data_IF_406742395132
#
_entry.id   IF_406742395132
#
_cell.length_a   1.000
_cell.length_b   1.000
_cell.length_c   1.000
_cell.angle_alpha   90.00
_cell.angle_beta   90.00
_cell.angle_gamma   90.00
#
_symmetry.space_group_name_H-M   'P 1'
#
loop_
_entity.id
_entity.type
_entity.pdbx_description
1 polymer ?
#
# COMPACT_ATOMS: atom_id res chain seq x y z
N UNK A 1 -15.31 -32.82 -13.63
CA UNK A 1 -15.21 -31.52 -14.03
C UNK A 1 -15.46 -31.20 -15.32
N UNK A 2 -16.43 -29.87 -15.05
CA UNK A 2 -16.59 -29.47 -16.22
C UNK A 2 -16.19 -28.22 -16.44
N UNK A 3 -16.53 -27.58 -18.07
CA UNK A 3 -15.21 -25.97 -18.17
C UNK A 3 -15.33 -25.27 -17.33
N UNK A 4 -16.57 -25.26 -17.07
CA UNK A 4 -16.74 -24.01 -16.17
C UNK A 4 -15.96 -24.03 -15.01
N UNK A 5 -15.86 -25.31 -14.47
CA UNK A 5 -14.93 -25.29 -12.92
C UNK A 5 -13.69 -25.19 -13.50
N UNK A 6 -13.12 -25.86 -14.67
CA UNK A 6 -11.58 -25.77 -14.84
C UNK A 6 -11.66 -24.66 -15.06
N UNK A 7 -12.16 -23.44 -15.81
CA UNK A 7 -11.88 -21.90 -15.46
C UNK A 7 -11.72 -21.21 -14.40
N UNK A 8 -12.84 -21.62 -13.47
CA UNK A 8 -12.59 -20.94 -12.31
C UNK A 8 -11.43 -21.31 -11.77
N UNK A 9 -10.71 -22.38 -11.35
CA UNK A 9 -9.68 -23.29 -10.82
C UNK A 9 -8.43 -22.44 -11.45
N UNK A 10 -8.49 -22.64 -12.59
CA UNK A 10 -7.38 -21.74 -13.35
C UNK A 10 -7.75 -20.28 -12.91
N UNK A 11 -8.98 -19.74 -13.03
CA UNK A 11 -8.69 -18.44 -12.62
C UNK A 11 -7.81 -18.29 -11.09
N UNK A 12 -8.73 -18.94 -10.26
CA UNK A 12 -8.27 -18.76 -8.87
C UNK A 12 -6.56 -19.19 -8.74
N UNK A 13 -6.06 -20.04 -9.27
CA UNK A 13 -4.32 -20.40 -9.53
C UNK A 13 -3.78 -18.84 -9.47
N UNK A 14 -3.99 -18.50 -10.76
CA UNK A 14 -3.23 -17.60 -11.62
C UNK A 14 -3.62 -16.55 -10.68
N UNK A 15 -4.45 -15.78 -9.72
CA UNK A 15 -4.78 -15.23 -8.98
C UNK A 15 -3.72 -15.06 -8.05
N UNK A 16 -3.78 -16.70 -7.18
CA UNK A 16 -2.72 -16.53 -5.76
C UNK A 16 -1.23 -16.28 -6.45
N UNK A 17 -0.98 -17.33 -7.60
CA UNK A 17 0.59 -17.47 -8.44
C UNK A 17 1.14 -15.48 -8.17
N UNK A 18 0.43 -15.04 -8.60
CA UNK A 18 0.03 -13.09 -8.86
C UNK A 18 0.59 -12.67 -7.68
N UNK A 19 -0.12 -12.86 -6.60
CA UNK A 19 -0.29 -12.52 -5.39
C UNK A 19 0.97 -13.03 -4.70
N UNK A 20 1.50 -13.99 -5.10
CA UNK A 20 2.48 -14.45 -4.43
C UNK A 20 4.06 -14.02 -5.12
N UNK A 21 3.78 -14.00 -6.32
CA UNK A 21 4.93 -13.04 -6.93
C UNK A 21 5.24 -11.75 -6.68
N UNK A 22 3.64 -10.76 -6.43
CA UNK A 22 4.18 -9.32 -5.99
C UNK A 22 4.85 -9.86 -4.51
N UNK A 23 4.47 -10.66 -3.41
CA UNK A 23 5.18 -10.78 -2.18
C UNK A 23 6.65 -10.86 -2.86
N UNK A 24 6.87 -11.61 -3.13
CA UNK A 24 8.48 -12.28 -3.56
C UNK A 24 9.28 -11.09 -4.67
N UNK A 25 8.58 -9.86 -5.30
CA UNK A 25 9.58 -9.28 -5.95
C UNK A 25 9.18 -8.01 -5.18
N UNK A 26 8.43 -7.72 -4.42
CA UNK A 26 8.04 -6.57 -3.49
C UNK A 26 9.23 -5.74 -3.02
N UNK A 27 10.45 -6.50 -2.71
CA UNK A 27 11.55 -5.44 -2.11
C UNK A 27 12.43 -4.83 -3.26
N UNK A 28 11.98 -5.37 -4.87
CA UNK A 28 12.51 -4.77 -5.64
C UNK A 28 12.11 -4.12 -6.06
N UNK A 29 10.61 -3.65 -5.99
CA UNK A 29 9.67 -2.48 -6.86
C UNK A 29 9.85 -1.06 -6.17
N UNK A 30 9.49 -0.50 -6.95
CA UNK A 30 9.19 0.57 -6.71
C UNK A 30 8.03 1.39 -6.07
N UNK A 31 7.39 2.25 -5.12
CA UNK A 31 6.26 2.28 -4.61
C UNK A 31 5.54 2.95 -6.01
N UNK A 32 5.55 3.32 -6.91
CA UNK A 32 4.57 3.17 -8.05
C UNK A 32 4.67 1.83 -8.54
N UNK A 33 5.41 0.74 -8.98
CA UNK A 33 5.38 -0.46 -9.36
C UNK A 33 4.61 -1.64 -9.01
N UNK A 34 4.96 -1.10 -6.84
CA UNK A 34 4.26 -2.16 -5.94
C UNK A 34 2.34 -1.41 -6.54
N UNK A 35 2.05 0.06 -6.11
CA UNK A 35 0.73 0.67 -6.38
C UNK A 35 -0.26 0.46 -7.43
N UNK A 36 0.89 -0.28 -8.78
CA UNK A 36 0.12 -0.66 -10.14
C UNK A 36 -0.02 -2.40 -9.88
N UNK A 37 0.24 -2.98 -9.04
CA UNK A 37 -0.12 -4.48 -8.81
C UNK A 37 -1.56 -4.18 -7.54
N UNK A 38 -1.89 -3.30 -7.24
CA UNK A 38 -2.57 -3.48 -6.00
C UNK A 38 -3.53 -4.25 -6.14
N UNK A 39 -4.44 -5.09 -7.18
CA UNK A 39 -5.12 -6.13 -7.01
C UNK A 39 -4.55 -7.32 -6.89
N UNK A 40 -3.45 -7.84 -6.77
CA UNK A 40 -2.87 -8.68 -6.17
C UNK A 40 -2.54 -8.25 -4.89
N UNK A 41 -2.52 -7.19 -4.12
CA UNK A 41 -2.09 -6.99 -2.56
C UNK A 41 -3.33 -7.41 -1.71
N UNK A 42 -3.22 -8.49 -0.57
CA UNK A 42 -4.13 -8.81 0.01
C UNK A 42 -4.39 -7.13 0.98
N UNK A 43 -5.53 -8.05 1.34
CA UNK A 43 -6.36 -6.75 2.26
C UNK A 43 -5.57 -7.11 3.51
N UNK A 44 -5.49 -6.36 4.71
CA UNK A 44 -4.77 -6.26 5.97
C UNK A 44 -5.93 -7.19 6.92
N UNK A 45 -6.82 -6.77 6.95
CA UNK A 45 -8.17 -7.20 7.49
C UNK A 45 -8.09 -9.16 7.16
N UNK A 46 -7.65 -9.10 6.18
CA UNK A 46 -7.92 -10.60 5.77
C UNK A 46 -6.75 -11.39 5.97
N UNK A 47 -5.82 -10.59 5.57
CA UNK A 47 -4.31 -10.97 6.11
C UNK A 47 -3.98 -11.49 7.71
N UNK A 48 -4.36 -10.68 8.99
CA UNK A 48 -4.26 -10.78 10.01
C UNK A 48 -5.19 -11.68 10.26
N UNK A 49 -6.64 -12.08 9.69
CA UNK A 49 -7.07 -13.20 10.41
C UNK A 49 -6.53 -14.61 9.94
N UNK A 50 -5.52 -14.71 8.93
CA UNK A 50 -5.15 -16.24 8.69
C UNK A 50 -3.59 -16.10 9.05
N UNK A 51 -2.83 -15.43 9.91
CA UNK A 51 -1.79 -15.23 10.08
C UNK A 51 -1.29 -14.18 10.95
N UNK A 52 -0.15 -14.23 11.76
CA UNK A 52 0.11 -13.17 13.20
C UNK A 52 1.38 -12.48 12.24
N UNK A 53 1.34 -11.17 12.63
CA UNK A 53 2.71 -10.36 11.83
C UNK A 53 3.81 -10.63 12.40
N UNK A 54 3.32 -11.19 14.15
CA UNK A 54 4.78 -11.49 14.82
C UNK A 54 5.64 -12.76 14.03
N UNK A 55 4.97 -13.27 13.00
CA UNK A 55 5.17 -14.47 11.89
C UNK A 55 5.63 -14.12 10.85
N UNK A 56 5.65 -12.67 10.42
CA UNK A 56 6.07 -12.60 9.22
C UNK A 56 7.34 -11.73 9.35
N UNK A 57 8.26 -12.11 8.30
CA UNK A 57 9.71 -11.52 7.90
C UNK A 57 9.58 -10.00 7.86
N UNK A 58 9.94 -8.89 8.69
CA UNK A 58 10.23 -7.73 8.34
C UNK A 58 11.07 -6.77 8.53
N UNK A 59 10.94 -5.81 6.93
CA UNK A 59 12.70 -4.74 6.66
C UNK A 59 11.74 -3.48 5.73
N UNK A 60 12.48 -3.30 5.63
CA UNK A 60 12.90 -1.69 5.28
C UNK A 60 11.72 -1.94 3.57
N UNK A 61 12.23 -3.33 3.24
CA UNK A 61 12.25 -3.56 1.70
C UNK A 61 11.84 -4.91 1.89
N UNK A 62 11.39 -5.60 2.23
CA UNK A 62 11.41 -7.46 2.18
C UNK A 62 10.21 -7.91 3.15
N UNK A 63 9.79 -6.75 3.73
CA UNK A 63 8.49 -7.27 4.44
C UNK A 63 6.83 -7.67 4.23
N UNK A 64 6.46 -8.12 4.79
CA UNK A 64 5.16 -8.70 3.59
C UNK A 64 4.05 -7.23 4.05
N UNK A 65 4.02 -7.59 1.97
CA UNK A 65 2.83 -6.29 1.74
C UNK A 65 1.41 -6.18 1.82
N UNK A 66 0.32 -5.30 2.36
CA UNK A 66 -0.95 -5.54 2.14
C UNK A 66 -1.51 -4.43 2.13
N UNK A 67 -2.36 -4.11 1.68
CA UNK A 67 -3.50 -3.15 1.70
C UNK A 67 -4.43 -2.37 3.10
N UNK A 68 -4.10 -1.32 3.24
CA UNK A 68 -4.97 -1.19 4.88
C UNK A 68 -6.39 -1.01 4.20
N UNK A 69 -7.41 -0.74 5.23
CA UNK A 69 -8.84 -0.58 4.82
C UNK A 69 -9.47 0.43 4.45
N UNK A 70 -8.43 1.55 4.13
CA UNK A 70 -8.26 2.79 3.57
C UNK A 70 -7.88 2.78 1.99
N UNK A 71 -7.57 1.54 2.21
CA UNK A 71 -6.40 0.98 0.30
C UNK A 71 -5.44 1.46 0.05
N UNK A 72 -4.43 2.29 1.15
CA UNK A 72 -3.06 2.52 1.23
C UNK A 72 -2.35 1.02 1.15
N UNK A 73 -1.00 1.10 0.33
CA UNK A 73 -0.46 -0.01 0.14
C UNK A 73 0.99 0.11 1.48
N UNK A 74 1.02 -0.83 2.40
CA UNK A 74 1.79 -0.77 3.08
C UNK A 74 2.58 -1.90 3.30
N UNK A 75 4.00 -1.70 3.80
CA UNK A 75 4.89 -2.93 3.61
C UNK A 75 5.37 -2.76 5.77
N UNK A 76 4.91 -4.32 5.85
CA UNK A 76 5.73 -4.63 7.31
C UNK A 76 7.08 -4.35 7.87
N UNK A 77 7.43 -2.93 8.57
CA UNK A 77 8.84 -2.81 8.63
C UNK A 77 9.44 -3.41 10.07
N UNK A 78 8.35 -4.07 11.08
CA UNK A 78 8.52 -4.50 12.19
C UNK A 78 7.65 -5.37 12.43
N UNK A 79 8.01 -6.80 12.88
CA UNK A 79 7.19 -7.76 13.57
C UNK A 79 6.34 -7.20 14.52
N UNK A 80 5.34 -7.69 14.92
CA UNK A 80 4.46 -7.76 16.38
C UNK A 80 3.04 -8.25 16.37
N UNK A 81 3.11 -8.54 17.35
CA UNK A 81 1.55 -9.59 17.71
C UNK A 81 0.35 -8.82 17.38
N UNK A 82 -0.38 -8.67 16.16
CA UNK A 82 -1.35 -8.72 15.64
C UNK A 82 -2.50 -9.11 16.29
N UNK A 83 -2.58 -10.20 17.15
CA UNK A 83 -3.53 -10.46 18.09
C UNK A 83 -4.01 -9.89 18.83
N UNK A 84 -2.88 -9.11 19.18
CA UNK A 84 -2.90 -8.24 20.30
C UNK A 84 -3.40 -6.83 20.16
N UNK A 85 -2.50 -6.45 19.12
CA UNK A 85 -2.75 -5.04 18.45
C UNK A 85 -3.23 -5.03 17.11
N UNK A 86 -4.59 -4.66 17.35
CA UNK A 86 -5.52 -4.95 16.45
C UNK A 86 -5.76 -4.10 15.52
N UNK A 87 -5.38 -2.52 15.73
CA UNK A 87 -5.24 -1.42 15.19
C UNK A 87 -4.95 -1.27 13.22
N UNK A 88 -5.39 -0.85 12.59
CA UNK A 88 -5.29 -0.30 11.53
C UNK A 88 -3.72 0.07 11.19
N UNK A 89 -2.74 -0.33 9.78
CA UNK A 89 -1.51 0.12 9.36
C UNK A 89 -1.42 2.04 10.11
N UNK A 90 -2.79 2.38 9.51
CA UNK A 90 -2.68 4.26 10.07
C UNK A 90 -2.45 4.40 11.54
N UNK A 91 -2.27 3.97 12.14
CA UNK A 91 -2.68 3.72 13.74
C UNK A 91 -0.83 3.21 14.09
N UNK A 92 -0.45 2.08 13.43
CA UNK A 92 0.45 1.48 13.90
C UNK A 92 1.82 2.16 13.04
N UNK A 93 2.39 3.12 13.05
CA UNK A 93 3.16 4.01 11.95
C UNK A 93 4.81 3.30 12.27
N UNK A 94 5.22 2.79 13.19
CA UNK A 94 6.34 2.09 13.50
C UNK A 94 5.92 0.60 13.23
N UNK A 95 5.44 -0.47 13.23
CA UNK A 95 5.06 -1.23 12.54
C UNK A 95 4.94 -1.55 10.97
N UNK A 96 4.52 -0.33 10.07
CA UNK A 96 3.69 -0.24 8.66
C UNK A 96 4.59 1.03 8.43
N UNK A 97 5.31 0.84 7.34
CA UNK A 97 5.61 1.55 6.22
C UNK A 97 5.06 1.98 5.37
N UNK A 98 4.24 2.85 4.80
CA UNK A 98 3.36 3.29 3.73
C UNK A 98 4.27 3.51 2.24
N UNK A 99 3.39 3.02 1.33
CA UNK A 99 4.16 3.15 -0.17
C UNK A 99 3.71 3.64 -0.78
N UNK A 100 4.04 5.16 -1.45
CA UNK A 100 3.22 5.92 -2.26
C UNK A 100 3.66 5.83 -3.70
N UNK A 101 2.49 6.47 -4.89
CA UNK A 101 2.49 6.45 -6.32
C UNK A 101 2.90 7.47 -6.72
N UNK A 102 3.73 7.42 -7.83
CA UNK A 102 3.79 8.75 -8.46
C UNK A 102 2.49 8.51 -9.99
N UNK A 103 1.92 7.48 -9.37
CA UNK A 103 1.19 7.48 -10.83
C UNK A 103 -0.54 8.03 -10.44
N UNK A 104 -1.00 9.25 -10.28
CA UNK A 104 -2.23 9.76 -10.24
C UNK A 104 -3.37 8.94 -10.38
N UNK A 105 -3.19 7.98 -10.67
CA UNK A 105 -4.28 6.95 -10.79
C UNK A 105 -4.90 6.07 -9.92
N UNK A 106 -3.35 5.92 -8.91
CA UNK A 106 -3.42 5.06 -7.89
C UNK A 106 -2.84 5.84 -6.57
N UNK A 107 -3.28 7.15 -6.88
CA UNK A 107 -2.71 8.07 -5.73
C UNK A 107 -4.09 7.74 -4.26
N UNK A 108 -3.71 8.06 -3.17
CA UNK A 108 -4.61 7.48 -2.22
C UNK A 108 -4.83 8.85 -1.33
N UNK A 109 -5.98 8.32 -0.39
CA UNK A 109 -6.11 9.50 0.81
C UNK A 109 -4.98 9.93 1.52
N UNK A 110 -4.91 11.22 1.36
CA UNK A 110 -3.81 12.36 2.28
C UNK A 110 -3.82 11.66 3.69
N UNK A 111 -2.52 11.25 4.18
CA UNK A 111 -2.46 10.74 5.66
C UNK A 111 -0.89 11.44 6.14
N UNK A 112 -0.86 12.19 7.30
CA UNK A 112 0.02 12.92 7.49
C UNK A 112 1.20 11.87 8.29
N UNK A 113 1.99 11.82 8.27
CA UNK A 113 3.21 10.13 8.91
C UNK A 113 4.53 10.59 8.55
N UNK A 114 5.07 11.35 9.61
CA UNK A 114 6.56 11.84 9.58
C UNK A 114 7.59 10.29 9.09
N UNK A 115 6.65 8.74 9.47
CA UNK A 115 7.80 7.79 9.21
C UNK A 115 7.36 7.61 7.71
N UNK A 116 6.49 8.35 7.20
CA UNK A 116 5.94 7.84 5.71
C UNK A 116 5.62 8.88 4.74
N UNK A 117 6.48 9.76 4.60
CA UNK A 117 6.47 11.22 4.01
C UNK A 117 6.06 10.74 2.59
N UNK A 118 5.54 11.95 1.88
CA UNK A 118 5.44 11.88 0.82
C UNK A 118 6.85 12.87 0.08
N UNK A 119 7.29 11.69 -0.63
CA UNK A 119 8.46 12.44 -1.61
C UNK A 119 7.65 13.46 -2.55
N UNK A 120 9.12 13.92 -3.24
CA UNK A 120 8.56 14.39 -4.65
C UNK A 120 8.56 13.75 -5.66
N UNK A 121 6.81 13.91 -6.15
CA UNK A 121 6.34 12.67 -7.34
C UNK A 121 5.46 12.04 -6.71
N UNK A 122 5.32 11.70 -5.83
CA UNK A 122 4.18 11.02 -5.12
C UNK A 122 3.23 11.45 -5.17
N UNK A 123 1.78 10.81 -5.37
CA UNK A 123 0.77 11.30 -4.98
C UNK A 123 -0.19 11.45 -4.05
N UNK A 124 -0.99 12.42 -3.69
CA UNK A 124 -2.03 11.55 -2.93
C UNK A 124 -3.83 12.26 -3.58
N UNK A 125 -4.71 11.72 -2.14
CA UNK A 125 -5.87 12.58 -2.88
C UNK A 125 -6.78 12.91 -1.71
N UNK A 126 -7.32 14.36 -1.85
CA UNK A 126 -7.83 14.85 -0.65
C UNK A 126 -8.96 15.98 -1.35
N UNK A 127 -10.34 15.84 -0.52
CA UNK A 127 -11.28 15.85 -0.82
C UNK A 127 -11.43 14.99 -2.65
N UNK A 128 -12.03 16.03 -3.55
CA UNK A 128 -12.42 15.37 -4.73
C UNK A 128 -11.22 16.18 -5.93
N UNK A 129 -9.74 16.29 -5.51
CA UNK A 129 -8.76 16.57 -6.13
C UNK A 129 -7.37 15.54 -6.13
N UNK A 130 -6.43 15.72 -6.70
CA UNK A 130 -5.35 14.74 -7.25
C UNK A 130 -3.99 15.80 -6.89
N UNK A 131 -3.49 15.68 -5.92
CA UNK A 131 -1.83 16.09 -5.70
C UNK A 131 -1.09 15.42 -5.89
N UNK A 132 0.22 16.29 -6.44
CA UNK A 132 1.61 15.33 -6.66
C UNK A 132 2.52 16.33 -5.69
N UNK A 133 2.93 15.66 -4.91
CA UNK A 133 4.04 16.37 -3.88
C UNK A 133 5.18 17.17 -4.82
N UNK A 134 5.44 18.24 -4.45
CA UNK A 134 6.61 19.58 -5.13
C UNK A 134 7.70 19.07 -4.53
N UNK A 135 7.97 18.56 -3.33
CA UNK A 135 9.18 18.36 -2.40
C UNK A 135 9.23 16.96 -1.49
N UNK A 136 10.72 16.79 -1.30
CA UNK A 136 10.83 15.44 -0.51
C UNK A 136 10.33 15.67 0.95
N UNK A 137 9.92 14.55 1.69
CA UNK A 137 9.67 14.66 2.89
C UNK A 137 8.27 15.17 3.62
N UNK A 138 7.36 15.36 2.97
CA UNK A 138 6.21 16.40 2.69
C UNK A 138 5.44 15.38 3.36
N UNK A 139 4.99 16.22 4.74
CA UNK A 139 4.08 15.96 5.35
C UNK A 139 3.15 16.78 6.00
N UNK A 140 2.72 17.76 4.98
CA UNK A 140 1.36 18.40 4.93
C UNK A 140 0.73 18.19 4.04
N UNK A 141 -0.76 18.45 4.60
CA UNK A 141 -1.98 18.32 3.50
C UNK A 141 -2.07 19.34 2.30
N UNK A 142 -2.64 18.91 1.11
CA UNK A 142 -2.52 20.02 0.17
C UNK A 142 -3.39 21.62 0.58
N UNK A 143 -4.52 21.35 1.04
CA UNK A 143 -5.05 22.36 1.54
C UNK A 143 -4.64 23.19 2.72
N UNK A 144 -3.75 22.37 3.56
CA UNK A 144 -2.89 23.03 4.63
C UNK A 144 -1.30 23.72 4.17
N UNK A 145 -0.91 23.05 2.79
CA UNK A 145 0.29 23.84 2.42
C UNK A 145 0.12 23.59 1.00
N UNK A 146 -0.14 24.51 0.20
CA UNK A 146 -0.38 24.67 -0.93
C UNK A 146 0.91 24.54 -1.98
N UNK A 147 1.61 25.20 -1.69
CA UNK A 147 2.97 25.54 -2.09
C UNK A 147 3.65 24.14 -2.05
N UNK A 148 3.74 23.42 -1.51
CA UNK A 148 4.66 21.87 -1.44
C UNK A 148 3.79 20.71 -2.71
N UNK A 149 2.54 20.98 -3.03
CA UNK A 149 1.33 20.51 -3.83
C UNK A 149 1.35 21.06 -5.21
N UNK A 150 1.58 20.16 -6.24
CA UNK A 150 0.78 20.35 -7.29
C UNK A 150 -0.63 19.53 -7.76
N UNK A 151 -1.77 20.42 -8.05
CA UNK A 151 -2.90 19.92 -8.65
C UNK A 151 -3.07 19.04 -9.72
N UNK A 152 -3.05 17.84 -9.94
CA UNK A 152 -3.38 16.83 -11.16
C UNK A 152 -4.55 16.59 -11.78
N UNK A 153 -4.51 16.91 -13.12
CA UNK A 153 -5.55 17.34 -13.84
C UNK A 153 -5.85 15.42 -15.37
N UNK A 154 -6.50 15.06 -14.34
CA UNK A 154 -6.67 13.57 -14.96
C UNK A 154 -7.53 13.98 -16.68
N UNK A 155 -7.07 13.35 -17.71
CA UNK A 155 -7.54 13.46 -18.73
C UNK A 155 -8.52 12.03 -18.87
#
# INVERSE_FOLDING_TARGET
MNNKEFVLETMKRSGKLAAQSVQTRSSEMTGTELNAEEKYIPDFTAACKKMNMLDRHAGMTDGFVCKSSAGRVVRLIQNYDSAVFTQEPEELPAQWGFVWSDDPAHAKPFIALSTSPYMKGNCCTEGDGIFRSKENNNVHAPSAYSQGWERVVME
#
